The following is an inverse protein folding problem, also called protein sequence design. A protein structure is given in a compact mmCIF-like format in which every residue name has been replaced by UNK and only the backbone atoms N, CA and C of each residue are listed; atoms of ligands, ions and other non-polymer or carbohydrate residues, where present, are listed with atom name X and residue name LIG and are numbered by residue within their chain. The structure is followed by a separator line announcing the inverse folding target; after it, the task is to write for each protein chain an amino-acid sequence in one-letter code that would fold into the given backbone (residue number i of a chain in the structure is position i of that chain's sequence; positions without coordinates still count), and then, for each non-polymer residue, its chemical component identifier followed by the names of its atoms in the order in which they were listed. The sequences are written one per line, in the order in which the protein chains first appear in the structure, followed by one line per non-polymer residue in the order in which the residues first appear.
data_IF_342550126745
#
_entry.id   IF_342550126745
#
_cell.length_a   1.000
_cell.length_b   1.000
_cell.length_c   1.000
_cell.angle_alpha   90.00
_cell.angle_beta   90.00
_cell.angle_gamma   90.00
#
_symmetry.space_group_name_H-M   'P 1'
#
loop_
_entity.id
_entity.type
_entity.pdbx_description
1 polymer ?
#
# COMPACT_ATOMS: atom_id res chain seq x y z
N UNK A 1 25.60 -21.64 -6.97
CA UNK A 1 25.23 -22.74 -5.20
C UNK A 1 23.52 -23.57 -5.31
N UNK A 2 23.93 -24.23 -5.22
CA UNK A 2 22.83 -25.19 -5.51
C UNK A 2 22.05 -25.62 -4.69
N UNK A 3 21.37 -25.20 -3.81
CA UNK A 3 20.10 -25.15 -2.55
C UNK A 3 19.24 -26.15 -2.52
N UNK A 4 19.01 -26.90 -1.57
CA UNK A 4 18.10 -28.39 -1.49
C UNK A 4 16.99 -27.96 -0.06
N UNK A 5 17.99 -27.63 0.96
CA UNK A 5 17.00 -27.33 1.83
C UNK A 5 16.90 -25.55 2.43
N UNK A 6 16.46 -25.19 2.84
CA UNK A 6 16.79 -23.80 4.05
C UNK A 6 15.70 -24.11 4.96
N UNK A 7 15.99 -23.17 5.51
CA UNK A 7 15.10 -22.92 7.07
C UNK A 7 15.64 -21.02 7.81
N UNK A 8 14.61 -20.42 7.60
CA UNK A 8 14.24 -18.96 8.85
C UNK A 8 13.64 -18.77 9.52
N UNK A 9 13.86 -17.92 10.81
CA UNK A 9 12.71 -17.32 11.32
C UNK A 9 13.00 -15.91 10.97
N UNK A 10 11.64 -15.42 10.95
CA UNK A 10 11.54 -13.49 10.84
C UNK A 10 10.44 -13.02 12.04
N UNK A 11 11.27 -12.01 12.80
CA UNK A 11 10.20 -11.50 13.83
C UNK A 11 9.78 -10.29 13.28
N UNK A 12 8.64 -9.78 13.44
CA UNK A 12 7.67 -8.66 12.74
C UNK A 12 6.86 -7.70 13.96
N UNK A 13 6.74 -6.37 13.99
CA UNK A 13 5.75 -5.88 14.69
C UNK A 13 4.59 -5.95 14.69
N UNK A 14 4.01 -6.68 15.45
CA UNK A 14 2.20 -6.60 15.21
C UNK A 14 1.17 -5.50 15.15
N UNK A 15 1.90 -4.39 16.06
CA UNK A 15 1.15 -3.01 16.14
C UNK A 15 1.47 -2.80 14.24
N UNK A 16 1.74 -3.34 13.48
CA UNK A 16 1.95 -2.41 12.12
C UNK A 16 1.38 -3.68 10.96
N UNK A 17 2.13 -4.77 11.21
CA UNK A 17 1.90 -5.74 10.29
C UNK A 17 1.53 -7.44 10.70
N UNK A 18 0.57 -7.67 9.84
CA UNK A 18 -0.26 -8.89 10.22
C UNK A 18 -0.04 -9.86 9.37
N UNK A 19 0.79 -10.70 9.70
CA UNK A 19 1.59 -12.55 8.54
C UNK A 19 0.41 -12.78 7.83
N UNK A 20 -0.12 -12.84 6.23
CA UNK A 20 -1.34 -13.18 6.01
C UNK A 20 -0.47 -14.51 4.82
N UNK A 21 0.94 -14.77 4.38
CA UNK A 21 0.82 -16.09 3.61
C UNK A 21 2.88 -15.92 3.00
N UNK A 22 2.90 -17.03 3.13
CA UNK A 22 4.28 -17.22 2.40
C UNK A 22 4.17 -17.76 0.63
N UNK A 23 4.47 -16.78 -0.11
CA UNK A 23 4.56 -17.41 -1.80
C UNK A 23 5.38 -17.97 -2.05
N UNK A 24 5.82 -19.03 -2.41
CA UNK A 24 7.02 -20.14 -3.02
C UNK A 24 6.95 -20.43 -4.84
N UNK A 25 6.10 -19.72 -5.52
CA UNK A 25 5.81 -19.39 -6.83
C UNK A 25 7.08 -18.82 -7.61
N UNK A 26 8.15 -18.47 -7.20
CA UNK A 26 9.30 -17.85 -7.64
C UNK A 26 10.41 -19.06 -7.41
N UNK A 27 10.13 -20.23 -6.36
CA UNK A 27 11.17 -21.29 -6.48
C UNK A 27 11.04 -21.98 -7.66
N UNK A 28 11.95 -22.47 -8.53
CA UNK A 28 12.35 -23.36 -9.34
C UNK A 28 12.10 -24.71 -8.95
N UNK A 29 10.97 -25.21 -9.54
CA UNK A 29 10.97 -27.17 -9.19
C UNK A 29 9.80 -27.58 -8.22
N UNK A 30 10.34 -28.74 -7.57
CA UNK A 30 9.15 -29.01 -6.56
C UNK A 30 9.35 -28.93 -5.08
N UNK A 31 9.47 -27.89 -4.73
CA UNK A 31 9.72 -27.67 -3.28
C UNK A 31 8.38 -27.78 -1.91
N UNK A 32 8.76 -28.74 -1.12
CA UNK A 32 8.18 -29.07 0.06
C UNK A 32 8.33 -27.84 0.88
N UNK A 33 7.48 -26.92 0.90
CA UNK A 33 7.45 -25.75 2.23
C UNK A 33 6.77 -26.18 2.93
N UNK A 34 6.62 -25.49 4.25
CA UNK A 34 6.33 -25.26 5.50
C UNK A 34 6.21 -23.65 6.08
N UNK A 35 5.37 -23.37 6.62
CA UNK A 35 5.18 -21.96 7.31
C UNK A 35 4.60 -22.11 8.92
N UNK A 36 5.12 -21.73 10.17
CA UNK A 36 4.73 -21.76 11.12
C UNK A 36 4.49 -20.64 12.21
N UNK A 37 3.64 -20.13 12.04
CA UNK A 37 3.66 -18.62 12.90
C UNK A 37 3.13 -18.95 14.09
N UNK A 38 3.90 -18.37 15.15
CA UNK A 38 3.60 -18.42 16.53
C UNK A 38 2.55 -17.31 16.86
N UNK A 39 2.35 -18.13 18.16
CA UNK A 39 2.02 -16.58 19.11
C UNK A 39 2.75 -15.41 19.41
N UNK A 40 2.02 -14.15 19.15
CA UNK A 40 2.63 -13.01 19.45
C UNK A 40 3.61 -13.24 21.10
N UNK A 41 4.16 -12.23 21.00
CA UNK A 41 4.25 -12.01 22.43
C UNK A 41 5.32 -10.36 22.23
N UNK A 42 4.59 -10.02 23.45
CA UNK A 42 5.31 -8.49 23.71
C UNK A 42 4.81 -7.30 22.91
N UNK A 43 4.00 -7.74 21.70
CA UNK A 43 3.64 -6.97 20.42
C UNK A 43 4.47 -7.43 18.88
N UNK A 44 5.40 -8.59 19.31
CA UNK A 44 6.32 -8.98 18.19
C UNK A 44 5.50 -10.79 18.08
N UNK A 45 5.55 -10.55 16.64
CA UNK A 45 4.82 -12.41 16.69
C UNK A 45 6.51 -12.90 15.35
N UNK A 46 6.61 -13.96 15.71
CA UNK A 46 7.60 -15.01 14.83
C UNK A 46 6.90 -15.79 13.99
N UNK A 47 7.39 -16.21 12.68
CA UNK A 47 7.19 -16.74 11.75
C UNK A 47 8.15 -17.44 11.58
N UNK A 48 8.10 -18.90 11.22
CA UNK A 48 9.26 -19.73 11.01
C UNK A 48 8.73 -20.76 9.81
N UNK A 49 9.67 -20.77 8.60
CA UNK A 49 9.52 -21.08 7.28
C UNK A 49 10.52 -21.81 6.54
N UNK A 50 10.37 -22.80 5.90
CA UNK A 50 11.55 -23.63 5.74
C UNK A 50 10.83 -24.33 3.84
N UNK A 51 11.47 -24.99 3.38
CA UNK A 51 11.47 -25.82 2.49
C UNK A 51 12.25 -26.72 2.10
N UNK A 52 12.48 -27.88 1.52
CA UNK A 52 13.59 -28.94 0.91
C UNK A 52 13.06 -29.28 -0.62
N UNK A 53 14.31 -29.42 -1.41
CA UNK A 53 13.50 -29.86 -2.68
C UNK A 53 13.32 -31.01 -2.88
N UNK A 54 12.06 -31.00 -3.42
CA UNK A 54 11.70 -33.00 -3.48
C UNK A 54 11.41 -33.49 -5.10
N UNK A 55 12.65 -33.44 -5.57
CA UNK A 55 12.95 -34.01 -6.59
C UNK A 55 12.87 -35.20 -6.71
N UNK A 56 11.88 -35.86 -7.39
CA UNK A 56 11.40 -37.49 -7.35
C UNK A 56 12.64 -38.19 -8.29
N UNK A 57 13.54 -38.17 -8.43
CA UNK A 57 14.59 -38.55 -9.52
C UNK A 57 16.01 -38.83 -9.05
N UNK A 58 16.27 -38.45 -7.73
CA UNK A 58 17.57 -38.50 -7.56
C UNK A 58 18.41 -37.51 -8.04
N UNK A 59 18.45 -36.53 -9.12
CA UNK A 59 18.73 -35.63 -9.69
C UNK A 59 18.21 -34.37 -9.26
N UNK A 60 18.75 -33.51 -8.79
CA UNK A 60 18.74 -32.37 -8.08
C UNK A 60 18.78 -31.36 -9.63
N UNK A 61 17.66 -30.90 -10.08
CA UNK A 61 17.83 -30.08 -11.24
C UNK A 61 18.71 -28.81 -10.60
N UNK A 62 19.74 -28.54 -11.50
CA UNK A 62 20.68 -27.95 -10.45
C UNK A 62 20.51 -25.91 -10.50
N UNK A 63 19.43 -25.45 -9.54
CA UNK A 63 18.84 -24.83 -9.42
C UNK A 63 20.16 -23.62 -8.88
N UNK A 64 20.88 -22.62 -10.19
CA UNK A 64 22.01 -22.28 -9.50
C UNK A 64 20.86 -20.03 -9.24
N UNK A 65 20.92 -20.40 -7.90
CA UNK A 65 20.34 -18.97 -7.33
C UNK A 65 21.57 -17.71 -7.36
N UNK A 66 21.30 -17.02 -8.27
CA UNK A 66 22.26 -15.93 -8.36
C UNK A 66 21.64 -14.56 -7.94
N UNK A 67 22.34 -13.47 -7.57
CA UNK A 67 22.28 -12.39 -6.88
C UNK A 67 20.28 -11.54 -6.92
N UNK A 68 19.88 -11.59 -8.09
CA UNK A 68 18.75 -11.72 -8.32
C UNK A 68 17.69 -12.16 -8.14
N UNK A 69 17.44 -13.49 -7.67
CA UNK A 69 16.37 -14.26 -7.89
C UNK A 69 16.21 -14.35 -6.65
N UNK A 70 14.59 -13.74 -6.42
CA UNK A 70 13.87 -13.72 -5.29
C UNK A 70 12.91 -14.74 -5.38
N UNK A 71 13.41 -15.77 -4.07
CA UNK A 71 13.39 -17.48 -3.93
C UNK A 71 11.90 -17.20 -2.99
N UNK A 72 11.61 -16.24 -2.17
CA UNK A 72 10.91 -16.25 -1.50
C UNK A 72 9.46 -14.83 -1.18
N UNK A 73 8.38 -15.04 -1.17
CA UNK A 73 7.65 -13.37 -0.86
C UNK A 73 6.88 -13.98 0.79
N UNK A 74 6.88 -13.12 1.96
CA UNK A 74 6.20 -13.23 2.58
C UNK A 74 5.36 -11.77 2.47
N UNK A 75 4.09 -12.43 2.80
CA UNK A 75 2.92 -11.27 2.40
C UNK A 75 2.91 -10.74 3.88
N UNK A 76 2.43 -9.50 3.67
CA UNK A 76 1.68 -8.91 5.32
C UNK A 76 0.74 -8.04 5.05
N UNK A 77 -0.18 -7.97 5.41
CA UNK A 77 -1.17 -6.96 5.80
C UNK A 77 -0.72 -5.62 6.81
N UNK A 78 -0.58 -4.46 6.02
CA UNK A 78 -0.30 -3.25 7.02
C UNK A 78 -1.31 -2.95 7.95
N UNK A 79 -1.73 -2.69 9.23
CA UNK A 79 -2.16 -2.00 9.78
C UNK A 79 -1.18 -1.08 10.32
N UNK A 80 -2.18 0.46 10.53
CA UNK A 80 -1.31 1.56 11.18
C UNK A 80 -1.67 1.25 12.78
N UNK A 81 -0.54 1.71 13.48
CA UNK A 81 -0.85 2.08 14.69
C UNK A 81 -1.31 3.87 14.83
N UNK A 82 -2.03 4.04 15.77
CA UNK A 82 -2.62 5.47 16.06
C UNK A 82 -2.05 6.14 15.89
N UNK A 83 -1.96 7.37 15.62
CA UNK A 83 -1.25 8.81 15.82
C UNK A 83 -0.33 9.34 15.44
N UNK A 84 0.58 8.45 14.79
CA UNK A 84 1.53 8.49 14.01
C UNK A 84 1.59 8.85 12.35
N UNK A 85 2.15 9.77 11.42
CA UNK A 85 2.06 9.76 10.10
C UNK A 85 2.80 8.98 9.73
N UNK A 86 3.70 8.23 9.95
CA UNK A 86 4.54 7.04 9.25
C UNK A 86 5.02 6.26 10.45
N UNK A 87 5.16 5.30 10.28
CA UNK A 87 5.55 3.75 11.37
C UNK A 87 6.86 2.94 10.44
N UNK A 88 7.47 2.73 10.64
CA UNK A 88 8.40 2.00 10.33
C UNK A 88 8.59 0.80 11.45
N UNK A 89 8.18 -0.45 10.43
CA UNK A 89 7.56 -1.28 10.83
C UNK A 89 9.20 -2.34 10.95
N UNK A 90 9.78 -2.67 11.96
CA UNK A 90 10.74 -3.92 11.45
C UNK A 90 10.37 -4.90 10.97
N UNK A 91 11.30 -5.74 10.36
CA UNK A 91 11.19 -7.45 9.96
C UNK A 91 12.80 -8.00 10.23
N UNK A 92 12.83 -8.72 11.65
CA UNK A 92 14.40 -9.06 11.28
C UNK A 92 13.90 -10.78 11.63
N UNK A 93 15.50 -10.64 10.87
CA UNK A 93 15.86 -12.20 10.89
C UNK A 93 16.80 -12.41 12.62
N UNK A 94 15.60 -13.86 13.05
CA UNK A 94 15.64 -14.33 14.40
C UNK A 94 16.02 -15.74 14.53
N UNK A 95 16.90 -16.44 15.86
CA UNK A 95 16.99 -17.90 15.93
C UNK A 95 17.74 -18.19 14.99
N UNK A 96 17.53 -19.93 14.46
CA UNK A 96 18.45 -19.96 13.26
C UNK A 96 18.35 -19.75 12.05
N UNK A 97 19.02 -20.11 11.18
CA UNK A 97 19.01 -19.57 9.63
C UNK A 97 19.98 -20.95 9.44
N UNK A 98 19.42 -21.48 8.07
CA UNK A 98 20.01 -22.70 7.73
C UNK A 98 19.51 -22.90 6.42
N UNK A 99 20.88 -23.10 5.75
CA UNK A 99 20.39 -23.55 4.50
C UNK A 99 21.40 -24.99 3.76
N UNK A 100 21.19 -25.44 2.84
CA UNK A 100 22.22 -27.01 2.46
C UNK A 100 21.92 -27.07 1.31
N UNK A 101 22.78 -27.80 0.43
CA UNK A 101 23.40 -28.51 -0.38
C UNK A 101 22.52 -29.69 -0.58
N UNK A 102 22.54 -30.03 -1.88
CA UNK A 102 21.87 -31.64 -1.99
C UNK A 102 22.63 -32.96 -1.25
N UNK A 103 23.93 -32.51 -0.99
CA UNK A 103 24.90 -33.22 0.01
C UNK A 103 24.99 -33.43 1.54
N UNK A 104 23.84 -31.98 1.75
CA UNK A 104 24.07 -32.00 3.00
C UNK A 104 24.77 -31.44 3.79
N UNK A 105 25.60 -30.50 2.73
CA UNK A 105 26.58 -29.56 3.40
C UNK A 105 25.98 -27.98 3.93
N UNK A 106 26.01 -27.75 4.70
CA UNK A 106 26.03 -26.66 5.13
C UNK A 106 26.36 -25.19 4.29
N UNK A 107 25.41 -24.23 3.83
CA UNK A 107 25.78 -23.37 3.13
C UNK A 107 26.14 -21.92 4.12
N UNK A 108 26.73 -21.28 4.06
CA UNK A 108 26.83 -19.63 4.55
C UNK A 108 25.32 -18.98 4.42
N UNK A 109 24.97 -18.56 5.40
CA UNK A 109 23.66 -17.49 4.69
C UNK A 109 24.12 -15.99 5.41
N UNK A 110 23.83 -15.23 4.41
CA UNK A 110 23.91 -13.96 4.95
C UNK A 110 22.71 -13.24 5.26
N UNK A 111 22.38 -12.08 6.55
CA UNK A 111 21.05 -11.83 7.16
C UNK A 111 21.23 -10.82 7.17
N UNK A 112 20.17 -9.84 6.01
CA UNK A 112 19.85 -8.50 6.35
C UNK A 112 18.35 -8.17 6.91
N UNK A 113 18.26 -7.25 7.95
CA UNK A 113 16.82 -7.20 8.41
C UNK A 113 16.24 -6.21 7.80
N UNK A 114 15.14 -5.80 7.82
CA UNK A 114 14.47 -4.73 6.47
C UNK A 114 13.21 -4.39 7.62
N UNK A 115 12.88 -3.74 6.86
CA UNK A 115 11.53 -2.67 7.65
C UNK A 115 10.24 -3.08 6.28
N UNK A 116 8.96 -2.20 6.77
CA UNK A 116 7.98 -1.90 6.04
C UNK A 116 7.83 -0.67 6.57
N UNK A 117 7.41 1.28 5.94
CA UNK A 117 7.37 2.24 5.84
C UNK A 117 5.67 1.55 5.88
N UNK A 118 4.27 2.17 7.21
CA UNK A 118 3.49 2.35 7.04
C UNK A 118 2.93 3.70 6.98
N UNK A 119 1.94 3.70 6.18
CA UNK A 119 1.36 5.68 6.14
C UNK A 119 0.28 5.34 6.98
N UNK A 120 -0.35 6.31 7.71
CA UNK A 120 -1.64 6.35 8.41
C UNK A 120 -1.99 7.14 6.94
N UNK A 121 -3.43 6.09 6.55
CA UNK A 121 -3.87 6.68 5.53
C UNK A 121 -4.83 8.08 6.14
N UNK A 122 -5.38 7.91 7.40
CA UNK A 122 -6.02 9.16 7.66
C UNK A 122 -5.57 10.14 8.50
N UNK A 123 -4.12 10.24 8.19
CA UNK A 123 -2.97 11.56 8.63
C UNK A 123 -3.86 12.93 8.28
N UNK A 124 -4.11 13.25 7.36
CA UNK A 124 -4.90 14.24 6.69
C UNK A 124 -5.90 14.56 7.57
N UNK A 125 -6.39 13.78 8.55
CA UNK A 125 -7.86 13.75 8.88
C UNK A 125 -7.40 13.92 10.57
N UNK A 126 -6.44 14.09 10.85
CA UNK A 126 -5.84 14.45 12.24
C UNK A 126 -5.60 12.90 12.36
N UNK A 127 -5.06 12.28 11.87
CA UNK A 127 -4.23 10.81 12.74
C UNK A 127 -5.54 9.47 12.78
N UNK A 128 -6.68 9.70 12.49
CA UNK A 128 -7.75 8.56 13.06
C UNK A 128 -9.04 8.73 12.11
N UNK A 129 -9.51 7.86 11.76
CA UNK A 129 -10.67 7.17 11.09
C UNK A 129 -11.60 8.67 11.18
N UNK A 130 -12.60 9.51 10.28
CA UNK A 130 -13.09 10.29 10.74
C UNK A 130 -14.61 9.63 10.85
N UNK A 131 -15.39 9.81 12.22
CA UNK A 131 -16.92 9.79 12.30
C UNK A 131 -17.81 10.24 10.79
N UNK A 132 -17.61 10.99 10.27
CA UNK A 132 -18.49 11.58 9.23
C UNK A 132 -17.82 12.09 7.95
N UNK A 133 -18.71 12.21 7.34
CA UNK A 133 -17.74 12.77 5.52
C UNK A 133 -16.75 13.88 5.71
N UNK A 134 -15.25 13.68 5.37
CA UNK A 134 -14.81 15.06 5.85
C UNK A 134 -13.94 14.97 4.23
N UNK A 135 -13.30 16.44 4.05
CA UNK A 135 -12.51 16.14 2.65
C UNK A 135 -11.17 17.18 3.65
N UNK A 136 -9.94 16.30 3.16
CA UNK A 136 -8.65 17.21 3.37
C UNK A 136 -8.26 18.27 2.15
N UNK A 137 -6.95 19.11 2.55
CA UNK A 137 -6.46 19.54 1.54
C UNK A 137 -6.01 18.57 0.52
N UNK A 138 -5.75 19.53 -0.92
CA UNK A 138 -4.86 18.83 -1.50
C UNK A 138 -3.61 19.36 -1.31
N UNK A 139 -2.87 17.81 -2.25
CA UNK A 139 -2.17 17.71 -2.17
C UNK A 139 -0.87 17.64 -3.35
N UNK A 140 0.60 18.57 -3.89
CA UNK A 140 0.71 19.50 -3.55
C UNK A 140 -0.46 20.32 -3.27
N UNK A 141 -0.26 21.59 -2.51
CA UNK A 141 -1.57 23.01 -2.83
C UNK A 141 -0.09 24.02 -1.54
N UNK A 142 0.24 25.56 -2.67
CA UNK A 142 0.13 25.54 -4.66
C UNK A 142 0.18 24.47 -5.23
N UNK A 143 -0.51 23.99 -6.17
CA UNK A 143 -0.03 23.34 -7.70
C UNK A 143 -0.16 24.26 -8.69
N UNK A 144 0.41 23.57 -9.53
CA UNK A 144 0.90 23.83 -11.10
C UNK A 144 0.08 23.45 -12.17
N UNK A 145 0.47 21.68 -12.06
CA UNK A 145 -0.05 21.33 -13.06
C UNK A 145 -1.12 19.78 -12.66
N UNK A 146 -0.45 19.51 -11.41
CA UNK A 146 -1.16 17.56 -10.47
C UNK A 146 -1.31 18.11 -9.04
N UNK A 147 -2.56 18.07 -8.72
CA UNK A 147 -2.58 17.56 -6.99
C UNK A 147 -3.46 16.51 -7.06
N UNK A 148 -3.59 16.21 -5.80
CA UNK A 148 -4.52 14.67 -5.07
C UNK A 148 -5.07 15.23 -3.97
N UNK A 149 -6.34 15.08 -4.48
CA UNK A 149 -7.47 15.86 -3.63
C UNK A 149 -7.70 14.21 -2.86
N UNK A 150 -8.16 14.10 -1.63
CA UNK A 150 -8.77 12.96 -0.58
C UNK A 150 -10.12 13.25 0.31
N UNK A 151 -10.90 12.55 0.43
CA UNK A 151 -11.77 12.60 0.91
C UNK A 151 -12.30 11.27 1.90
N UNK A 152 -13.09 11.08 2.83
CA UNK A 152 -13.91 10.15 3.61
C UNK A 152 -15.16 9.86 3.58
N UNK A 153 -16.07 8.96 3.27
CA UNK A 153 -17.31 8.82 2.92
C UNK A 153 -17.73 7.66 4.71
N UNK A 154 -18.60 8.07 5.09
CA UNK A 154 -18.65 7.38 6.53
C UNK A 154 -19.63 6.13 5.93
N UNK A 155 -20.05 6.58 5.04
CA UNK A 155 -21.04 5.15 3.96
C UNK A 155 -21.29 5.83 2.80
N UNK A 156 -21.60 4.27 2.22
CA UNK A 156 -21.85 4.21 0.60
C UNK A 156 -22.81 5.51 0.78
N UNK A 157 -22.83 6.29 -0.78
CA UNK A 157 -23.78 7.36 -1.23
C UNK A 157 -23.25 8.29 -2.35
N UNK A 158 -24.47 8.99 -3.27
CA UNK A 158 -23.76 9.43 -4.13
C UNK A 158 -23.25 11.18 -3.68
N UNK A 159 -22.30 10.91 -4.57
CA UNK A 159 -21.05 12.09 -4.26
C UNK A 159 -21.02 12.97 -5.36
N UNK A 160 -21.37 14.35 -5.60
CA UNK A 160 -20.76 15.32 -6.42
C UNK A 160 -19.25 15.89 -5.86
N UNK A 161 -18.43 16.05 -6.59
CA UNK A 161 -17.15 16.56 -6.71
C UNK A 161 -16.61 17.64 -7.49
N UNK A 162 -16.73 19.12 -7.12
CA UNK A 162 -16.82 19.94 -8.20
C UNK A 162 -15.80 21.28 -7.26
N UNK A 163 -15.54 22.04 -8.31
CA UNK A 163 -14.42 23.29 -8.40
C UNK A 163 -15.61 24.64 -8.63
N UNK A 164 -15.26 25.25 -7.40
CA UNK A 164 -15.92 26.88 -7.73
C UNK A 164 -14.66 27.79 -7.53
N UNK A 165 -14.52 29.17 -8.49
CA UNK A 165 -13.72 29.87 -8.64
C UNK A 165 -14.32 30.97 -7.29
N UNK A 166 -13.02 32.09 -7.22
CA UNK A 166 -13.54 33.24 -6.19
C UNK A 166 -14.85 33.50 -6.14
N UNK A 167 -15.52 33.76 -7.26
CA UNK A 167 -17.00 34.11 -7.40
C UNK A 167 -18.29 33.02 -7.16
N UNK A 168 -17.59 32.09 -6.66
CA UNK A 168 -18.66 30.86 -6.45
C UNK A 168 -19.51 30.26 -7.64
N UNK A 169 -18.84 30.76 -9.12
CA UNK A 169 -19.82 30.19 -9.59
C UNK A 169 -18.72 28.49 -10.12
N UNK A 170 -19.72 27.40 -10.84
CA UNK A 170 -18.96 26.01 -10.91
C UNK A 170 -18.07 26.32 -12.08
N UNK A 171 -16.78 25.93 -11.85
CA UNK A 171 -15.74 26.07 -12.81
C UNK A 171 -15.37 24.41 -13.36
N UNK A 172 -15.57 23.35 -12.84
CA UNK A 172 -15.81 21.72 -13.09
C UNK A 172 -16.15 21.34 -11.96
N UNK A 173 -16.80 19.99 -12.73
CA UNK A 173 -17.04 18.68 -12.02
C UNK A 173 -16.21 17.53 -12.29
N UNK A 174 -15.82 16.76 -11.27
CA UNK A 174 -14.73 16.08 -11.18
C UNK A 174 -15.08 14.94 -10.86
N UNK A 175 -16.58 14.38 -10.05
CA UNK A 175 -17.31 13.17 -9.80
C UNK A 175 -18.72 13.57 -9.68
N UNK A 176 -19.39 12.69 -9.91
CA UNK A 176 -20.95 12.50 -10.58
C UNK A 176 -21.10 10.71 -10.09
N UNK A 177 -21.22 10.44 -9.29
CA UNK A 177 -21.62 9.08 -9.35
C UNK A 177 -22.14 8.21 -7.39
N UNK A 178 -22.59 7.87 -7.35
CA UNK A 178 -22.63 6.59 -6.53
C UNK A 178 -21.15 6.44 -5.79
N UNK A 179 -20.78 6.58 -4.26
CA UNK A 179 -19.25 6.01 -3.75
C UNK A 179 -19.69 4.90 -3.01
N UNK A 180 -18.73 3.79 -2.57
CA UNK A 180 -18.54 3.12 -1.60
C UNK A 180 -17.72 3.63 -0.35
N UNK A 181 -18.37 3.34 0.90
CA UNK A 181 -17.50 4.14 2.32
C UNK A 181 -16.30 3.95 1.98
N UNK A 182 -15.44 4.73 2.87
CA UNK A 182 -13.92 4.69 3.17
C UNK A 182 -13.07 5.96 2.52
N UNK A 183 -11.77 5.90 2.31
CA UNK A 183 -10.98 6.51 2.00
C UNK A 183 -11.05 6.46 0.66
N UNK A 184 -11.47 7.65 -0.24
CA UNK A 184 -10.69 7.81 -1.80
C UNK A 184 -9.83 9.05 -2.11
N UNK A 185 -9.23 8.73 -2.83
CA UNK A 185 -8.07 9.05 -3.31
C UNK A 185 -8.50 10.10 -5.09
N UNK A 186 -8.62 11.12 -5.49
CA UNK A 186 -8.75 11.91 -6.66
C UNK A 186 -7.47 12.87 -7.06
N UNK A 187 -6.81 11.68 -8.44
CA UNK A 187 -5.91 12.28 -9.00
C UNK A 187 -6.10 13.82 -9.82
N UNK A 188 -6.05 15.22 -9.70
CA UNK A 188 -6.48 16.25 -10.87
C UNK A 188 -5.18 16.83 -11.56
N UNK A 189 -5.69 16.95 -12.26
CA UNK A 189 -4.72 17.21 -13.91
C UNK A 189 -5.24 18.40 -14.23
N UNK A 190 -4.70 19.43 -14.62
CA UNK A 190 -4.58 20.79 -14.66
C UNK A 190 -4.65 21.17 -16.61
N UNK A 191 -4.60 20.20 -16.70
CA UNK A 191 -4.66 19.66 -18.37
C UNK A 191 -5.94 19.29 -19.25
N UNK A 192 -6.54 20.14 -19.85
CA UNK A 192 -7.76 19.63 -20.59
C UNK A 192 -8.23 18.36 -21.15
N UNK A 193 -7.24 17.87 -21.42
CA UNK A 193 -7.19 16.75 -22.67
C UNK A 193 -6.91 15.19 -21.91
N UNK A 194 -6.43 14.72 -21.00
CA UNK A 194 -6.54 13.36 -20.23
C UNK A 194 -7.74 12.90 -20.45
N UNK A 195 -8.11 12.02 -21.42
CA UNK A 195 -9.14 11.04 -21.47
C UNK A 195 -8.61 9.57 -21.02
N UNK A 196 -8.79 9.12 -19.49
CA UNK A 196 -8.46 7.89 -19.15
C UNK A 196 -10.03 6.73 -19.15
N UNK A 197 -9.77 5.81 -19.98
CA UNK A 197 -10.77 5.46 -20.53
C UNK A 197 -11.43 4.30 -19.78
N UNK A 198 -11.21 4.03 -18.66
CA UNK A 198 -11.76 3.04 -17.53
C UNK A 198 -12.75 4.15 -16.36
N UNK A 199 -12.43 5.46 -16.30
CA UNK A 199 -13.79 6.44 -15.79
C UNK A 199 -14.38 6.69 -16.27
N UNK A 200 -15.79 6.18 -16.45
CA UNK A 200 -16.86 6.48 -17.14
C UNK A 200 -17.81 7.68 -17.21
N UNK A 201 -17.25 8.77 -16.19
CA UNK A 201 -17.70 9.80 -15.91
C UNK A 201 -16.86 11.42 -16.44
N UNK A 202 -17.08 12.24 -17.00
CA UNK A 202 -16.53 13.39 -17.66
C UNK A 202 -17.34 14.09 -17.70
N UNK A 203 -17.49 15.49 -17.02
CA UNK A 203 -17.92 16.60 -17.34
C UNK A 203 -16.09 17.31 -17.17
N UNK A 204 -16.11 18.04 -18.77
CA UNK A 204 -15.08 18.87 -19.47
C UNK A 204 -14.92 19.97 -18.04
N UNK A 205 -13.53 19.59 -17.34
CA UNK A 205 -13.18 21.55 -16.53
C UNK A 205 -12.64 21.80 -17.88
N UNK A 206 -12.47 23.05 -17.71
CA UNK A 206 -11.68 24.26 -18.34
C UNK A 206 -10.08 23.88 -17.77
N UNK A 207 -9.07 24.13 -18.37
CA UNK A 207 -8.04 24.89 -17.36
C UNK A 207 -8.22 25.49 -16.89
N UNK A 208 -7.66 25.60 -15.13
CA UNK A 208 -7.78 26.37 -13.99
C UNK A 208 -6.40 27.67 -14.52
N UNK A 209 -7.14 29.09 -14.49
CA UNK A 209 -6.08 29.78 -14.37
C UNK A 209 -5.44 29.80 -13.11
N UNK A 210 -4.18 30.58 -12.67
CA UNK A 210 -3.67 31.10 -11.63
C UNK A 210 -4.59 31.25 -10.96
N UNK A 211 -5.23 31.50 -9.20
CA UNK A 211 -5.91 31.86 -8.88
C UNK A 211 -6.22 30.65 -7.69
N UNK A 212 -7.14 31.37 -6.76
CA UNK A 212 -7.90 30.61 -5.62
C UNK A 212 -9.26 30.00 -5.66
N UNK A 213 -9.66 29.02 -5.30
CA UNK A 213 -10.40 27.98 -5.96
C UNK A 213 -11.13 27.27 -4.93
N UNK A 214 -12.03 26.89 -4.92
CA UNK A 214 -12.79 26.15 -3.55
C UNK A 214 -13.38 24.77 -3.94
N UNK A 215 -12.71 23.47 -3.40
CA UNK A 215 -13.14 22.43 -3.69
C UNK A 215 -14.52 21.82 -3.13
N UNK A 216 -15.00 21.29 -3.81
CA UNK A 216 -16.79 21.04 -3.14
C UNK A 216 -17.01 19.50 -2.93
N UNK A 217 -16.87 19.06 -1.83
CA UNK A 217 -17.47 17.38 -1.83
C UNK A 217 -18.62 17.65 -1.48
N UNK A 218 -19.69 17.45 -2.14
CA UNK A 218 -21.26 17.17 -1.67
C UNK A 218 -21.49 15.92 -1.56
N UNK A 219 -22.64 15.27 -0.79
CA UNK A 219 -22.69 13.98 -0.54
C UNK A 219 -24.54 14.38 -0.19
N UNK A 220 -25.85 13.37 -0.35
CA UNK A 220 -26.99 13.21 0.14
C UNK A 220 -26.91 13.73 1.60
N UNK A 221 -26.52 14.20 1.88
CA UNK A 221 -26.29 14.30 3.77
C UNK A 221 -25.38 15.62 4.33
N UNK A 222 -24.60 15.94 3.32
CA UNK A 222 -23.90 16.97 3.65
C UNK A 222 -22.29 17.94 2.51
N UNK A 223 -22.40 18.67 2.99
CA UNK A 223 -21.19 19.38 2.20
C UNK A 223 -20.14 20.24 3.04
N UNK A 224 -19.18 19.69 2.35
CA UNK A 224 -17.77 20.00 2.94
C UNK A 224 -16.94 20.75 1.64
N UNK A 225 -15.96 21.61 2.33
CA UNK A 225 -15.00 22.85 1.30
C UNK A 225 -13.95 22.75 1.86
N UNK A 226 -12.77 23.28 0.81
CA UNK A 226 -11.40 23.22 1.14
C UNK A 226 -10.99 24.43 -0.08
N UNK A 227 -10.31 24.91 0.61
CA UNK A 227 -9.70 26.07 -0.57
C UNK A 227 -8.21 25.66 -1.39
N UNK A 228 -8.26 25.60 -2.52
CA UNK A 228 -6.66 25.35 -3.13
C UNK A 228 -6.64 26.49 -3.85
N UNK A 229 -4.65 26.42 -4.00
CA UNK A 229 -4.38 27.56 -5.03
C UNK A 229 -3.46 26.69 -6.53
N UNK A 230 -3.53 27.47 -7.30
CA UNK A 230 -3.28 27.05 -8.64
C UNK A 230 -1.76 28.24 -8.94
N UNK A 231 -1.41 27.83 -9.49
CA UNK A 231 -0.10 28.47 -9.85
C UNK A 231 0.91 28.74 -10.96
N UNK A 232 1.44 29.36 -11.69
CA UNK A 232 1.94 29.39 -12.89
C UNK A 232 2.69 28.63 -12.93
#
# INVERSE_FOLDING_TARGET
IIVAGFEFEVEFDTRALKFIDMKTDVLPGPWMTYVNVHEPVGGWQKVSFGGIDYSPNNAPETYHITKEMIGLKLLFEAEFPEAEELYTAPIKFVGKSAASTPNGEDLVVHKSDGYVEVWNKYWAFGGSKPETENITYNYPNPFKENTVFQFYLSQSQNVQLYILNSMGQRVGTLLNEHVLEGLHTFDFTNEPSIWIPEMSIYEKHQKLEPGVYIFILQTDRNIKANKFTVIK
#
